data_IF_526255685298
#
_entry.id   IF_526255685298
#
_cell.length_a   1.000
_cell.length_b   1.000
_cell.length_c   1.000
_cell.angle_alpha   90.00
_cell.angle_beta   90.00
_cell.angle_gamma   90.00
#
_symmetry.space_group_name_H-M   'P 1'
#
loop_
_entity.id
_entity.type
_entity.pdbx_description
1 polymer ?
#
# COMPACT_ATOMS: atom_id res chain seq x y z
N UNK A 1 -1.06 -9.89 -16.34
CA UNK A 1 0.32 -9.52 -15.75
C UNK A 1 1.49 -8.93 -16.91
N UNK A 2 1.82 -7.85 -17.06
CA UNK A 2 2.97 -8.06 -18.85
C UNK A 2 3.74 -8.70 -18.31
N UNK A 3 4.34 -9.79 -18.40
CA UNK A 3 5.39 -10.71 -18.20
C UNK A 3 6.91 -9.97 -19.07
N UNK A 4 7.16 -8.89 -19.26
CA UNK A 4 8.16 -8.16 -20.12
C UNK A 4 8.81 -6.75 -18.85
N UNK A 5 8.77 -7.00 -17.81
CA UNK A 5 9.27 -5.97 -17.27
C UNK A 5 10.59 -6.66 -16.71
N UNK A 6 11.69 -5.43 -16.61
CA UNK A 6 12.70 -5.89 -15.84
C UNK A 6 12.58 -5.62 -14.13
N UNK A 7 13.03 -6.95 -14.27
CA UNK A 7 12.94 -7.03 -12.72
C UNK A 7 13.85 -6.29 -12.05
N UNK A 8 13.74 -5.74 -11.16
CA UNK A 8 14.79 -5.38 -10.17
C UNK A 8 15.39 -6.14 -9.48
N UNK A 9 17.19 -6.85 -9.51
CA UNK A 9 17.65 -7.79 -8.69
C UNK A 9 18.05 -7.17 -6.99
N UNK A 10 18.22 -8.06 -6.30
CA UNK A 10 18.77 -7.14 -5.15
C UNK A 10 20.06 -6.53 -5.47
N UNK A 11 21.04 -6.94 -5.88
CA UNK A 11 21.68 -6.10 -5.63
C UNK A 11 21.89 -4.98 -6.52
N UNK A 12 21.04 -4.11 -7.68
CA UNK A 12 20.66 -3.28 -7.88
C UNK A 12 20.24 -2.13 -6.97
N UNK A 13 19.44 -3.04 -6.01
CA UNK A 13 18.51 -1.86 -5.43
C UNK A 13 19.52 -2.23 -3.97
N UNK A 14 20.87 -2.77 -3.54
CA UNK A 14 21.34 -2.41 -2.64
C UNK A 14 22.42 -0.79 -3.15
N UNK A 15 22.35 -1.04 -4.45
CA UNK A 15 23.66 -0.10 -5.35
C UNK A 15 22.51 1.15 -5.35
N UNK A 16 21.17 0.75 -5.86
CA UNK A 16 20.02 2.15 -5.76
C UNK A 16 20.59 3.05 -4.19
N UNK A 17 20.24 2.04 -3.22
CA UNK A 17 19.82 2.61 -1.63
C UNK A 17 21.40 2.95 -1.45
N UNK A 18 22.09 2.86 -1.20
CA UNK A 18 23.90 3.57 -1.38
C UNK A 18 23.82 4.35 -2.22
N UNK A 19 23.22 4.70 -3.52
CA UNK A 19 23.47 5.69 -4.38
C UNK A 19 22.73 6.94 -3.51
N UNK A 20 21.39 6.86 -3.48
CA UNK A 20 20.10 7.75 -3.27
C UNK A 20 20.23 8.21 -1.57
N UNK A 21 20.55 7.04 -0.98
CA UNK A 21 20.38 7.54 0.76
C UNK A 21 21.59 7.72 1.16
N UNK A 22 22.58 6.72 1.10
CA UNK A 22 23.73 6.83 1.58
C UNK A 22 23.72 5.73 2.44
N UNK A 23 23.08 4.78 2.62
CA UNK A 23 22.55 3.71 3.15
C UNK A 23 23.75 2.02 2.71
N UNK A 24 24.48 1.47 3.60
CA UNK A 24 24.88 0.45 3.14
C UNK A 24 23.88 -0.77 3.72
N UNK A 25 23.74 -1.80 3.35
CA UNK A 25 22.65 -2.69 3.67
C UNK A 25 22.22 -3.68 2.66
N UNK A 26 22.34 -5.18 2.95
CA UNK A 26 21.19 -6.39 2.08
C UNK A 26 19.99 -6.23 1.99
N UNK A 27 19.72 -6.06 0.78
CA UNK A 27 18.58 -6.36 0.26
C UNK A 27 17.94 -8.27 0.65
N UNK A 28 16.81 -8.42 1.27
CA UNK A 28 15.89 -9.19 1.09
C UNK A 28 14.70 -8.86 -0.24
N UNK A 29 14.29 -9.94 -1.40
CA UNK A 29 13.53 -9.32 -1.81
C UNK A 29 12.20 -9.62 -0.81
N UNK A 30 11.00 -8.78 -1.00
CA UNK A 30 9.90 -9.09 -0.51
C UNK A 30 8.60 -9.38 -1.67
N UNK A 31 7.31 -10.54 -1.16
CA UNK A 31 6.32 -10.35 -1.86
C UNK A 31 5.71 -8.66 -2.45
N UNK A 32 5.17 -8.35 -3.45
CA UNK A 32 4.75 -7.06 -3.47
C UNK A 32 4.18 -7.71 -5.28
N UNK A 33 2.65 -6.97 -5.57
CA UNK A 33 2.29 -6.46 -6.56
C UNK A 33 2.54 -5.29 -7.62
N UNK A 34 2.57 -4.50 -6.87
CA UNK A 34 2.70 -3.13 -7.92
C UNK A 34 3.93 -2.52 -7.65
N UNK A 35 4.57 -2.97 -6.77
CA UNK A 35 6.61 -2.55 -6.49
C UNK A 35 7.17 -3.79 -6.39
N UNK A 36 8.30 -3.40 -6.50
CA UNK A 36 9.63 -4.14 -6.46
C UNK A 36 10.05 -3.65 -4.28
N UNK A 37 9.77 -4.86 -3.69
CA UNK A 37 9.66 -4.77 -2.63
C UNK A 37 11.27 -5.01 -1.83
N UNK A 38 11.91 -4.42 -1.00
CA UNK A 38 13.07 -5.23 -0.26
C UNK A 38 13.12 -4.97 1.22
N UNK A 39 13.12 -5.69 1.93
CA UNK A 39 13.75 -5.41 2.90
C UNK A 39 15.17 -5.22 3.24
N UNK A 40 15.78 -4.08 3.68
CA UNK A 40 17.01 -3.83 3.74
C UNK A 40 17.23 -4.30 5.40
N UNK A 41 18.66 -4.50 5.57
CA UNK A 41 19.43 -5.09 6.80
C UNK A 41 20.92 -4.59 6.77
N UNK A 42 21.08 -3.21 7.98
CA UNK A 42 22.31 -2.76 7.48
C UNK A 42 23.47 -3.74 8.36
N UNK A 43 24.36 -3.43 8.60
CA UNK A 43 25.57 -3.95 9.17
C UNK A 43 25.45 -3.77 10.76
N UNK A 44 24.91 -2.70 11.23
CA UNK A 44 24.39 -1.97 12.58
C UNK A 44 23.18 -2.84 12.96
N UNK A 45 22.58 -3.43 12.37
CA UNK A 45 21.40 -4.23 12.88
C UNK A 45 19.63 -3.33 12.39
N UNK A 46 20.07 -2.16 12.16
CA UNK A 46 18.81 -1.35 11.16
C UNK A 46 18.21 -1.92 10.37
N UNK A 47 16.86 -1.69 9.96
CA UNK A 47 16.16 -1.92 9.11
C UNK A 47 15.02 -1.01 8.70
N UNK A 48 14.92 -1.58 7.08
CA UNK A 48 14.02 -0.13 6.02
C UNK A 48 13.21 -1.34 5.16
N UNK A 49 12.49 -0.66 4.51
CA UNK A 49 11.70 -1.03 3.33
C UNK A 49 12.38 0.30 2.02
N UNK A 50 13.06 -0.46 1.36
CA UNK A 50 12.87 -0.09 -0.07
C UNK A 50 11.44 -0.27 -1.04
N UNK A 51 11.34 0.14 -1.05
CA UNK A 51 9.90 0.46 -2.77
C UNK A 51 10.54 0.64 -3.68
N UNK A 52 10.58 -0.08 -5.29
CA UNK A 52 11.14 0.73 -6.26
C UNK A 52 10.11 0.71 -7.15
N UNK A 53 9.43 1.36 -7.87
CA UNK A 53 8.44 1.48 -8.39
C UNK A 53 8.37 0.49 -9.46
N UNK A 54 7.35 0.11 -10.90
CA UNK A 54 7.34 -0.16 -11.88
C UNK A 54 7.14 1.05 -13.04
N UNK A 55 7.51 0.74 -14.10
CA UNK A 55 7.62 1.88 -14.79
C UNK A 55 5.87 2.53 -15.17
N UNK A 56 6.11 3.87 -15.47
CA UNK A 56 4.79 4.18 -16.34
C UNK A 56 3.49 4.65 -14.58
N UNK A 57 4.30 4.67 -13.40
CA UNK A 57 3.70 4.95 -12.51
C UNK A 57 3.03 6.30 -12.31
N UNK A 58 2.25 6.94 -12.12
CA UNK A 58 1.96 8.45 -11.43
C UNK A 58 2.70 9.07 -10.26
N UNK A 59 3.90 9.71 -10.87
CA UNK A 59 4.59 10.46 -9.36
C UNK A 59 3.65 10.96 -8.39
N UNK A 60 2.33 11.63 -8.76
CA UNK A 60 1.38 12.33 -8.05
C UNK A 60 0.76 11.12 -7.36
N UNK A 61 0.44 10.05 -7.96
CA UNK A 61 0.14 8.50 -6.93
C UNK A 61 1.05 8.55 -5.98
N UNK A 62 2.21 8.44 -6.09
CA UNK A 62 3.56 8.12 -5.17
C UNK A 62 3.59 8.64 -4.22
N UNK A 63 3.54 10.65 -4.48
CA UNK A 63 3.05 11.50 -3.32
C UNK A 63 2.40 11.35 -2.94
N UNK A 64 0.77 11.18 -3.02
CA UNK A 64 -0.12 11.29 -2.26
C UNK A 64 0.28 9.68 -1.31
N UNK A 65 0.57 8.71 -1.83
CA UNK A 65 1.03 7.48 -0.65
C UNK A 65 2.00 8.34 0.33
N UNK A 66 3.52 9.02 0.00
CA UNK A 66 3.69 9.31 1.07
C UNK A 66 3.00 10.29 1.79
N UNK A 67 2.34 11.57 1.19
CA UNK A 67 1.56 12.02 2.36
C UNK A 67 0.69 11.93 3.27
N UNK A 68 0.16 10.52 2.62
CA UNK A 68 -0.54 9.72 3.95
C UNK A 68 -0.18 9.52 5.17
N UNK A 69 1.20 8.75 4.82
CA UNK A 69 2.50 8.51 5.96
C UNK A 69 3.22 9.60 6.68
N UNK A 70 3.10 10.70 6.51
CA UNK A 70 3.65 11.91 6.82
C UNK A 70 2.68 12.43 8.07
N UNK A 71 1.16 12.48 7.20
CA UNK A 71 0.39 12.68 7.68
C UNK A 71 -0.39 11.76 9.14
N UNK A 72 -0.03 11.15 8.79
CA UNK A 72 -0.35 9.31 10.00
C UNK A 72 0.71 9.80 11.04
N UNK A 73 2.09 10.20 10.88
CA UNK A 73 3.52 10.41 11.66
C UNK A 73 3.02 11.62 12.77
N UNK A 74 2.65 12.72 11.96
CA UNK A 74 1.83 13.66 12.21
C UNK A 74 0.76 13.33 13.70
N UNK A 75 0.26 12.56 13.69
CA UNK A 75 -0.75 12.04 14.50
C UNK A 75 -0.07 11.43 15.71
N UNK A 76 -0.63 11.93 17.16
CA UNK A 76 -0.12 10.79 17.89
C UNK A 76 -1.32 9.23 18.04
N UNK A 77 -0.65 8.31 17.33
CA UNK A 77 -1.36 6.97 17.24
C UNK A 77 -1.04 6.00 17.68
N UNK A 78 -2.12 5.20 18.06
CA UNK A 78 -1.56 3.98 18.90
C UNK A 78 -1.11 3.36 18.35
N UNK A 79 -0.93 3.55 17.29
CA UNK A 79 0.24 2.46 16.47
C UNK A 79 0.97 2.56 16.07
N UNK A 80 2.00 1.55 15.41
CA UNK A 80 3.09 1.87 14.52
C UNK A 80 2.23 1.95 12.82
N UNK A 81 2.88 3.00 12.51
CA UNK A 81 2.80 2.87 10.63
C UNK A 81 4.22 3.05 10.26
N UNK A 82 4.77 2.72 8.93
CA UNK A 82 6.20 2.98 8.30
C UNK A 82 6.49 4.78 8.12
N UNK A 83 7.59 5.11 8.35
CA UNK A 83 8.01 6.29 8.84
C UNK A 83 8.35 6.76 7.05
N UNK A 84 8.98 7.33 6.42
CA UNK A 84 9.09 8.21 5.64
C UNK A 84 10.58 8.47 5.52
N UNK A 85 11.71 8.24 5.36
CA UNK A 85 12.93 8.43 4.86
C UNK A 85 13.44 9.66 3.89
N UNK A 86 13.75 10.86 3.67
CA UNK A 86 14.37 11.47 3.11
C UNK A 86 15.75 10.96 2.14
N UNK A 87 16.18 11.09 0.91
CA UNK A 87 17.18 10.60 0.44
C UNK A 87 18.05 12.09 0.64
N UNK A 88 19.35 11.83 0.02
CA UNK A 88 20.37 12.47 -0.05
C UNK A 88 20.21 13.84 -0.36
N UNK A 89 18.89 14.30 -0.95
CA UNK A 89 18.92 15.33 -1.51
C UNK A 89 17.68 16.44 -0.71
N UNK A 90 16.99 15.75 0.28
CA UNK A 90 16.01 15.80 1.02
C UNK A 90 14.77 15.74 0.32
N UNK A 91 14.66 14.53 -0.50
CA UNK A 91 13.12 14.05 -1.31
C UNK A 91 12.89 13.29 -0.47
N UNK A 92 11.63 12.98 -0.49
CA UNK A 92 10.96 11.91 -0.18
C UNK A 92 10.51 10.70 -1.24
N UNK A 93 10.81 11.19 -2.89
CA UNK A 93 10.62 10.05 -3.82
C UNK A 93 11.38 10.30 -4.77
N UNK A 94 13.01 9.28 -4.82
CA UNK A 94 13.79 9.71 -5.37
C UNK A 94 13.49 8.84 -6.96
N UNK A 95 14.54 9.06 -7.57
CA UNK A 95 14.66 8.30 -9.03
C UNK A 95 15.62 7.82 -9.64
N UNK A 96 15.34 6.50 -10.49
CA UNK A 96 16.92 6.13 -11.06
C UNK A 96 16.25 5.75 -12.91
N UNK A 97 17.44 5.84 -13.70
CA UNK A 97 16.88 4.76 -14.82
C UNK A 97 17.40 3.73 -15.01
N UNK A 98 16.39 2.81 -15.12
CA UNK A 98 16.70 1.24 -15.08
C UNK A 98 17.59 1.26 -16.83
N UNK A 99 17.96 -0.53 -17.12
CA UNK A 99 18.76 -0.77 -18.11
C UNK A 99 17.52 -0.49 -19.52
N UNK A 100 16.66 -0.24 -19.35
CA UNK A 100 15.81 -0.11 -20.46
C UNK A 100 15.50 1.34 -21.06
N UNK A 101 16.04 2.15 -19.98
CA UNK A 101 16.36 4.04 -20.00
C UNK A 101 14.93 4.19 -19.14
N UNK A 102 14.52 3.26 -18.39
CA UNK A 102 12.81 3.69 -18.64
C UNK A 102 13.17 4.53 -16.70
N UNK A 103 12.37 5.16 -16.34
CA UNK A 103 11.97 6.16 -15.07
C UNK A 103 11.63 5.15 -13.64
N UNK A 104 12.32 4.62 -12.97
CA UNK A 104 11.69 3.88 -11.42
C UNK A 104 11.64 5.23 -10.24
N UNK A 105 10.91 5.58 -9.56
CA UNK A 105 10.67 5.68 -8.30
C UNK A 105 11.40 5.00 -7.38
N UNK A 106 11.96 5.62 -6.56
CA UNK A 106 12.21 4.75 -5.15
C UNK A 106 12.24 5.59 -4.18
N UNK A 107 11.36 4.84 -2.83
CA UNK A 107 10.95 5.06 -1.95
C UNK A 107 11.51 4.55 -0.73
N UNK A 108 12.06 4.89 0.68
CA UNK A 108 12.91 3.75 1.57
C UNK A 108 11.33 4.70 2.47
N UNK A 109 10.93 3.70 3.51
CA UNK A 109 10.29 3.27 4.79
C UNK A 109 11.24 2.87 5.59
N UNK A 110 10.97 2.76 7.01
CA UNK A 110 11.17 2.29 8.14
C UNK A 110 10.38 0.80 7.81
N UNK A 111 11.24 -0.17 8.48
CA UNK A 111 10.50 -1.39 8.90
C UNK A 111 10.05 -1.47 10.20
N UNK A 112 8.83 -1.88 10.28
CA UNK A 112 7.77 -2.27 11.55
C UNK A 112 8.08 -3.91 11.85
N UNK A 113 8.65 -4.20 12.75
CA UNK A 113 8.77 -5.77 13.32
C UNK A 113 7.56 -6.07 13.79
N UNK A 114 7.20 -7.51 13.48
CA UNK A 114 6.12 -7.85 13.64
C UNK A 114 5.58 -8.95 13.22
N UNK A 115 4.71 -10.07 13.50
CA UNK A 115 4.42 -11.34 12.91
C UNK A 115 3.37 -11.02 11.91
N UNK A 116 2.95 -10.96 10.60
CA UNK A 116 1.67 -10.59 9.64
C UNK A 116 0.47 -11.83 10.58
N UNK A 117 -0.60 -10.91 10.45
CA UNK A 117 -1.86 -11.46 11.43
C UNK A 117 -2.03 -13.01 10.70
N UNK A 118 -1.72 -13.86 9.37
CA UNK A 118 -2.24 -14.25 8.97
C UNK A 118 -1.53 -15.94 9.58
N UNK A 119 -0.08 -15.47 10.06
CA UNK A 119 0.83 -16.31 10.51
C UNK A 119 0.32 -16.07 12.46
N UNK A 120 -0.40 -15.58 12.87
CA UNK A 120 -0.82 -15.27 14.36
C UNK A 120 -2.26 -16.07 14.81
N UNK A 121 -1.60 -17.29 15.38
CA UNK A 121 -2.89 -18.42 15.92
C UNK A 121 -2.81 -18.68 17.33
N UNK A 122 -3.62 -18.42 18.19
CA UNK A 122 -5.72 -18.56 17.73
C UNK A 122 -5.52 -16.45 17.58
N UNK A 123 -6.36 -16.59 16.52
CA UNK A 123 -6.92 -15.03 16.76
C UNK A 123 -8.14 -14.71 17.79
N UNK A 124 -7.56 -14.22 19.09
CA UNK A 124 -8.20 -14.29 20.24
C UNK A 124 -9.36 -12.78 20.14
N UNK A 125 -9.40 -12.60 21.10
CA UNK A 125 -10.85 -11.34 21.54
C UNK A 125 -10.25 -9.67 21.26
N UNK A 126 -9.27 -10.24 21.88
CA UNK A 126 -8.16 -8.71 22.14
C UNK A 126 -7.44 -8.70 20.97
N UNK A 127 -7.16 -9.40 20.41
CA UNK A 127 -6.16 -9.29 18.50
C UNK A 127 -7.41 -8.58 17.80
N UNK A 128 -8.46 -9.33 17.93
CA UNK A 128 -9.73 -9.11 16.90
C UNK A 128 -9.98 -7.39 17.42
N UNK A 129 -10.20 -7.20 18.85
CA UNK A 129 -10.63 -5.51 18.78
C UNK A 129 -9.18 -5.02 18.83
N UNK A 130 -7.98 -5.68 18.77
CA UNK A 130 -7.10 -4.63 18.30
C UNK A 130 -7.01 -3.86 17.25
N UNK A 131 -7.79 -5.14 16.14
CA UNK A 131 -7.21 -4.78 14.39
C UNK A 131 -8.58 -4.04 14.22
N UNK A 132 -9.76 -4.11 15.12
CA UNK A 132 -10.93 -2.65 14.85
C UNK A 132 -10.60 -1.65 15.60
N UNK A 133 -9.66 -1.84 16.70
CA UNK A 133 -9.60 -0.04 17.16
C UNK A 133 -8.03 0.28 16.22
N UNK A 134 -7.39 -0.39 15.70
CA UNK A 134 -6.54 -0.13 14.30
C UNK A 134 -7.66 0.61 13.34
N UNK A 135 -8.21 -0.16 12.64
CA UNK A 135 -8.96 0.39 11.47
C UNK A 135 -9.93 1.89 11.82
N UNK A 136 -10.24 2.01 13.27
CA UNK A 136 -11.01 3.18 13.80
C UNK A 136 -9.73 4.34 13.72
N UNK A 137 -8.83 3.99 14.31
CA UNK A 137 -7.38 4.73 14.82
C UNK A 137 -7.10 5.59 13.01
N UNK A 138 -7.02 4.64 12.65
CA UNK A 138 -6.35 4.99 11.00
C UNK A 138 -7.47 5.94 10.66
N UNK A 139 -8.56 5.73 10.38
CA UNK A 139 -9.84 5.99 9.88
C UNK A 139 -9.92 7.59 10.30
N UNK A 140 -9.90 7.85 11.96
CA UNK A 140 -10.30 8.94 13.02
C UNK A 140 -8.78 10.20 11.83
N UNK A 141 -8.21 9.58 11.91
CA UNK A 141 -6.85 9.96 11.93
C UNK A 141 -6.86 10.86 10.21
N UNK A 142 -7.30 10.04 9.50
CA UNK A 142 -7.62 10.63 8.19
C UNK A 142 -8.76 11.36 7.51
N UNK A 143 -9.93 11.63 8.30
CA UNK A 143 -10.87 12.21 8.69
C UNK A 143 -10.90 13.43 7.50
N UNK A 144 -9.94 14.44 8.30
CA UNK A 144 -9.52 15.81 7.44
C UNK A 144 -8.17 15.69 7.09
N UNK A 145 -7.87 14.41 6.22
CA UNK A 145 -6.61 14.59 4.93
C UNK A 145 -7.61 14.74 3.75
N UNK A 146 -7.44 15.62 3.12
CA UNK A 146 -7.85 15.69 1.49
C UNK A 146 -6.51 16.07 1.17
N UNK A 147 -6.95 15.21 -0.29
CA UNK A 147 -5.58 15.60 -1.85
C UNK A 147 -6.95 14.58 -2.77
N UNK A 148 -6.15 15.25 -4.12
CA UNK A 148 -6.88 15.29 -5.54
C UNK A 148 -6.56 14.13 -5.35
N UNK A 149 -5.67 13.06 -5.03
CA UNK A 149 -5.37 11.74 -5.26
C UNK A 149 -6.02 10.93 -4.78
N UNK A 150 -6.93 11.01 -3.75
CA UNK A 150 -8.14 10.20 -3.20
C UNK A 150 -9.05 10.10 -4.20
N UNK A 151 -9.59 11.11 -5.41
CA UNK A 151 -10.93 11.05 -5.85
C UNK A 151 -10.74 10.17 -7.21
N UNK A 152 -9.32 10.06 -7.45
CA UNK A 152 -8.95 8.64 -8.26
C UNK A 152 -9.88 7.47 -8.56
N UNK A 153 -10.34 7.29 -10.11
CA UNK A 153 -10.77 5.83 -10.39
C UNK A 153 -9.92 5.14 -10.23
N UNK A 154 -10.63 4.10 -8.89
CA UNK A 154 -9.63 3.10 -8.13
C UNK A 154 -10.26 1.59 -8.33
N UNK A 155 -10.19 0.76 -9.00
CA UNK A 155 -10.85 -0.75 -9.00
C UNK A 155 -11.55 -0.95 -7.97
N UNK A 156 -10.51 -0.87 -6.67
CA UNK A 156 -11.37 -1.61 -5.50
C UNK A 156 -11.89 -0.67 -4.62
N UNK A 157 -12.75 0.62 -5.44
CA UNK A 157 -13.65 1.39 -5.22
C UNK A 157 -15.37 0.43 -5.31
N UNK A 158 -15.45 0.22 -4.15
CA UNK A 158 -16.80 -0.72 -4.59
C UNK A 158 -17.92 0.57 -4.59
N UNK A 159 -17.67 2.02 -4.73
CA UNK A 159 -18.66 2.81 -5.63
C UNK A 159 -18.25 3.21 -7.29
N UNK A 160 -17.47 2.02 -7.53
CA UNK A 160 -17.40 2.07 -9.46
C UNK A 160 -17.04 0.88 -9.59
N UNK A 161 -17.72 -0.21 -8.84
CA UNK A 161 -17.85 -1.76 -9.08
C UNK A 161 -18.26 -2.33 -10.21
N UNK A 162 -18.99 -1.55 -11.14
CA UNK A 162 -19.53 -1.44 -12.27
C UNK A 162 -19.26 -2.40 -13.58
N UNK A 163 -17.30 -1.74 -13.19
CA UNK A 163 -16.31 -2.05 -14.32
C UNK A 163 -16.51 -3.62 -14.33
N UNK A 164 -16.70 -4.64 -13.85
CA UNK A 164 -16.83 -6.12 -13.11
C UNK A 164 -17.47 -6.69 -14.40
N UNK A 165 -18.97 -5.66 -15.28
CA UNK A 165 -19.87 -5.92 -16.36
C UNK A 165 -19.38 -6.77 -17.43
N UNK A 166 -17.83 -6.04 -17.62
CA UNK A 166 -17.27 -6.02 -18.85
C UNK A 166 -16.42 -7.54 -18.62
N UNK A 167 -16.39 -8.09 -17.57
CA UNK A 167 -15.75 -9.45 -17.80
C UNK A 167 -16.77 -10.66 -17.14
N UNK A 168 -18.30 -10.29 -17.48
CA UNK A 168 -18.81 -11.32 -17.24
C UNK A 168 -18.97 -12.07 -17.93
N UNK A 169 -18.47 -12.47 -19.56
CA UNK A 169 -18.58 -13.12 -20.63
C UNK A 169 -17.17 -14.17 -19.59
N UNK A 170 -16.32 -14.11 -19.23
CA UNK A 170 -15.48 -14.88 -18.09
C UNK A 170 -16.54 -15.39 -16.70
N UNK A 171 -17.33 -15.30 -17.09
CA UNK A 171 -18.15 -16.24 -15.32
C UNK A 171 -19.44 -17.37 -15.78
N UNK A 172 -19.08 -18.06 -15.13
CA UNK A 172 -20.06 -18.64 -15.65
C UNK A 172 -22.11 -18.50 -14.81
N UNK A 173 -22.66 -19.06 -15.78
CA UNK A 173 -24.48 -18.21 -15.17
C UNK A 173 -24.36 -18.61 -13.72
N UNK A 174 -23.82 -19.12 -12.86
CA UNK A 174 -24.12 -19.03 -11.28
C UNK A 174 -23.23 -18.05 -10.88
N UNK A 175 -21.61 -17.72 -11.13
CA UNK A 175 -21.41 -16.81 -10.89
C UNK A 175 -21.34 -15.13 -11.29
N UNK A 176 -22.08 -15.24 -12.15
CA UNK A 176 -23.01 -13.97 -13.15
C UNK A 176 -23.96 -13.85 -12.28
N UNK A 177 -25.13 -14.81 -11.88
CA UNK A 177 -26.47 -14.38 -10.88
C UNK A 177 -25.52 -13.98 -9.60
N UNK A 178 -24.73 -14.26 -9.32
CA UNK A 178 -24.18 -14.11 -7.75
C UNK A 178 -23.25 -12.01 -7.86
N UNK A 179 -23.12 -12.13 -8.87
CA UNK A 179 -22.25 -11.04 -9.60
C UNK A 179 -23.11 -9.65 -9.48
N UNK A 180 -24.59 -9.58 -10.53
CA UNK A 180 -25.49 -9.14 -11.29
C UNK A 180 -26.43 -8.73 -10.02
N UNK A 181 -27.09 -10.15 -8.94
CA UNK A 181 -27.73 -9.76 -7.41
C UNK A 181 -26.91 -8.39 -6.67
N UNK A 182 -25.07 -8.60 -6.70
CA UNK A 182 -24.62 -7.77 -5.40
C UNK A 182 -24.88 -6.49 -5.99
N UNK A 183 -24.42 -6.26 -7.47
CA UNK A 183 -24.20 -4.90 -8.09
C UNK A 183 -25.72 -4.20 -8.07
N UNK A 184 -27.00 -5.50 -8.23
CA UNK A 184 -28.36 -4.53 -8.24
C UNK A 184 -28.48 -4.17 -7.01
N UNK A 185 -28.43 -4.69 -5.87
CA UNK A 185 -28.24 -4.52 -4.55
C UNK A 185 -27.89 -3.03 -4.27
N UNK A 186 -26.56 -2.29 -4.71
CA UNK A 186 -25.35 -1.58 -4.72
C UNK A 186 -26.27 -0.58 -5.18
N UNK A 187 -26.31 -0.63 -6.37
CA UNK A 187 -27.56 0.38 -7.46
C UNK A 187 -28.96 0.89 -6.80
N UNK A 188 -29.12 -0.13 -6.02
CA UNK A 188 -30.72 0.53 -5.15
C UNK A 188 -30.33 1.70 -3.93
N UNK A 189 -29.16 1.14 -3.80
CA UNK A 189 -28.72 2.12 -2.64
C UNK A 189 -27.77 2.95 -2.99
N UNK A 190 -27.46 3.58 -4.27
CA UNK A 190 -26.89 4.32 -5.02
C UNK A 190 -27.20 5.89 -4.59
N UNK A 191 -28.21 6.29 -4.13
CA UNK A 191 -28.85 7.51 -3.93
C UNK A 191 -28.30 7.79 -2.14
N UNK A 192 -28.88 7.06 -1.47
CA UNK A 192 -28.16 6.84 -0.55
C UNK A 192 -26.67 6.75 -0.06
N UNK A 193 -26.40 6.30 -0.48
CA UNK A 193 -24.41 5.98 -0.63
C UNK A 193 -23.89 7.52 -1.17
N UNK A 194 -24.45 8.18 -1.63
CA UNK A 194 -23.99 9.65 -2.63
C UNK A 194 -23.74 10.84 -1.58
N UNK A 195 -24.88 10.29 -0.58
CA UNK A 195 -24.51 11.67 0.59
C UNK A 195 -24.31 11.01 1.98
N UNK A 196 -23.44 9.97 1.89
CA UNK A 196 -22.05 9.29 3.12
C UNK A 196 -21.51 10.22 3.12
N UNK A 197 -21.00 10.68 4.05
CA UNK A 197 -19.42 11.13 4.48
C UNK A 197 -18.70 10.28 3.78
N UNK A 198 -17.38 10.98 3.08
CA UNK A 198 -16.19 10.58 2.47
C UNK A 198 -15.15 10.97 3.24
N UNK A 199 -14.10 9.59 3.59
CA UNK A 199 -12.90 10.12 3.60
C UNK A 199 -11.64 9.49 3.10
N UNK A 200 -10.66 9.67 2.97
CA UNK A 200 -9.84 8.43 2.86
C UNK A 200 -9.39 7.14 3.95
N UNK A 201 -9.55 5.63 3.63
CA UNK A 201 -9.65 4.96 4.52
C UNK A 201 -8.60 3.96 4.26
N UNK A 202 -8.18 2.60 4.72
CA UNK A 202 -7.40 1.83 4.15
C UNK A 202 -7.22 1.21 2.79
N UNK A 203 -8.64 0.65 2.79
CA UNK A 203 -8.90 -0.23 1.95
C UNK A 203 -8.74 -1.68 1.47
N UNK A 204 -7.80 -1.82 2.08
CA UNK A 204 -6.91 -3.39 2.13
C UNK A 204 -6.00 -4.33 3.39
N UNK A 205 -6.94 -3.66 4.70
CA UNK A 205 -6.49 -4.26 6.10
C UNK A 205 -6.89 -5.73 5.86
N UNK A 206 -6.20 -6.36 4.72
CA UNK A 206 -6.42 -7.79 4.47
C UNK A 206 -4.75 -8.61 5.32
N UNK A 207 -5.43 -10.03 6.12
CA UNK A 207 -4.40 -10.22 6.99
C UNK A 207 -2.88 -10.24 6.58
N UNK A 208 -2.32 -10.35 5.86
CA UNK A 208 -1.18 -9.78 5.23
C UNK A 208 -0.19 -8.61 5.23
N UNK A 209 -1.56 -7.79 5.39
CA UNK A 209 -1.29 -6.07 5.68
C UNK A 209 -1.04 -5.77 6.84
N UNK A 210 -1.21 -6.19 7.88
CA UNK A 210 -1.64 -6.21 9.02
C UNK A 210 -0.15 -6.92 10.22
N UNK A 211 0.76 -6.09 10.90
CA UNK A 211 1.58 -6.96 11.02
C UNK A 211 0.92 -6.65 12.83
N UNK A 212 1.07 -8.14 13.72
CA UNK A 212 1.04 -8.33 15.13
C UNK A 212 2.54 -8.14 16.15
N UNK A 213 2.72 -7.61 16.98
CA UNK A 213 3.98 -7.16 17.53
C UNK A 213 3.62 -7.82 19.19
N UNK A 214 4.40 -8.31 19.69
CA UNK A 214 4.70 -8.84 20.59
C UNK A 214 4.70 -7.68 22.04
N UNK A 215 4.02 -6.99 22.00
CA UNK A 215 4.31 -5.69 23.02
C UNK A 215 2.78 -5.62 23.68
#
# INVERSE_FOLDING_TARGET
MNTKDVLIHKDLAEKVLLRLYGIQGKALPLPGEVDFNFKITTSEGASYILKVSRPNISLSYLDYQQKILIHLESKSMPIETPKVFLDKQGEQISSFKDEKNRVRYVRLLSWISGRVWSQVHPHTADLRFGLWYLGGSITEALLVFDDLEAKRAFEWDIAQAFWVEEFFPLFNNKEQEVVIHFLELFKSYGTGYKVLRKSVVHNDANDNNILVTDT
#
